data_IF_911139444825
#
_entry.id   IF_911139444825
#
_cell.length_a   1.000
_cell.length_b   1.000
_cell.length_c   1.000
_cell.angle_alpha   90.00
_cell.angle_beta   90.00
_cell.angle_gamma   90.00
#
_symmetry.space_group_name_H-M   'P 1'
#
loop_
_entity.id
_entity.type
_entity.pdbx_description
1 polymer ?
#
# COMPACT_ATOMS: atom_id res chain seq x y z
N UNK A 1 -24.09 -50.86 18.69
CA UNK A 1 -23.59 -50.78 17.34
C UNK A 1 -23.99 -49.34 16.66
N UNK A 2 -25.01 -48.94 17.80
CA UNK A 2 -25.69 -47.62 16.95
C UNK A 2 -25.18 -46.08 17.71
N UNK A 3 -24.21 -46.26 18.86
CA UNK A 3 -23.16 -45.39 19.45
C UNK A 3 -21.77 -44.58 18.60
N UNK A 4 -21.81 -45.58 18.11
CA UNK A 4 -20.62 -45.71 17.26
C UNK A 4 -20.51 -44.93 16.01
N UNK A 5 -21.70 -45.13 15.37
CA UNK A 5 -22.38 -44.82 14.52
C UNK A 5 -22.79 -43.31 14.39
N UNK A 6 -23.43 -42.94 15.63
CA UNK A 6 -23.84 -41.40 15.81
C UNK A 6 -22.57 -40.84 16.01
N UNK A 7 -21.30 -41.17 16.68
CA UNK A 7 -19.68 -40.42 16.56
C UNK A 7 -19.17 -40.42 15.47
N UNK A 8 -19.43 -41.15 14.66
CA UNK A 8 -18.68 -41.20 12.63
C UNK A 8 -19.66 -40.26 12.48
N UNK A 9 -20.72 -40.34 12.45
CA UNK A 9 -21.45 -39.38 11.85
C UNK A 9 -21.47 -37.57 12.49
N UNK A 10 -21.06 -37.01 13.92
CA UNK A 10 -20.99 -35.81 14.35
C UNK A 10 -19.63 -35.56 13.77
N UNK A 11 -18.28 -36.86 13.61
CA UNK A 11 -17.69 -35.95 13.07
C UNK A 11 -17.60 -35.80 11.53
N UNK A 12 -17.90 -36.23 11.32
CA UNK A 12 -18.39 -36.26 9.87
C UNK A 12 -18.80 -34.53 9.60
N UNK A 13 -19.50 -34.20 10.13
CA UNK A 13 -20.56 -33.25 9.66
C UNK A 13 -19.71 -32.32 10.39
N UNK A 14 -18.80 -32.47 11.57
CA UNK A 14 -17.84 -30.94 12.00
C UNK A 14 -16.71 -31.10 10.81
N UNK A 15 -16.28 -31.84 9.74
CA UNK A 15 -15.08 -31.66 9.20
C UNK A 15 -15.69 -30.97 7.50
N UNK A 16 -16.71 -31.21 7.35
CA UNK A 16 -17.63 -30.87 6.42
C UNK A 16 -17.93 -29.48 6.76
N UNK A 17 -18.45 -28.84 7.48
CA UNK A 17 -18.28 -27.77 8.32
C UNK A 17 -17.20 -26.68 8.45
N UNK A 18 -16.04 -27.59 8.58
CA UNK A 18 -14.48 -26.85 8.81
C UNK A 18 -14.14 -26.47 7.74
N UNK A 19 -14.43 -27.60 6.68
CA UNK A 19 -13.89 -27.48 5.13
C UNK A 19 -14.90 -26.07 4.13
N UNK A 20 -15.45 -25.34 4.65
CA UNK A 20 -16.50 -24.60 4.10
C UNK A 20 -16.34 -23.16 3.67
N UNK A 21 -15.52 -22.79 3.65
CA UNK A 21 -15.27 -21.12 3.70
C UNK A 21 -14.64 -20.69 2.61
N UNK A 22 -13.03 -21.37 2.39
CA UNK A 22 -12.19 -21.29 2.06
C UNK A 22 -11.99 -20.39 0.11
N UNK A 23 -13.39 -19.86 0.08
CA UNK A 23 -13.45 -19.49 -1.68
C UNK A 23 -14.35 -18.17 -1.31
N UNK A 24 -13.80 -16.88 -2.24
CA UNK A 24 -14.58 -16.03 -2.15
C UNK A 24 -14.19 -15.01 -0.90
N UNK A 25 -13.49 -14.59 -0.56
CA UNK A 25 -12.68 -13.30 -0.15
C UNK A 25 -11.82 -12.86 -1.06
N UNK A 26 -12.64 -11.70 -1.64
CA UNK A 26 -11.70 -10.84 -2.16
C UNK A 26 -10.46 -10.21 -1.74
N UNK A 27 -9.30 -10.21 -2.81
CA UNK A 27 -7.58 -9.88 -2.19
C UNK A 27 -8.01 -8.37 -1.23
N UNK A 28 -7.38 -8.79 -0.34
CA UNK A 28 -7.34 -7.65 0.57
C UNK A 28 -6.76 -6.43 -0.45
N UNK A 29 -7.39 -5.59 0.07
CA UNK A 29 -6.86 -4.09 -0.41
C UNK A 29 -5.53 -3.96 -0.54
N UNK A 30 -5.03 -3.40 -1.11
CA UNK A 30 -3.02 -3.63 -1.23
C UNK A 30 -2.57 -2.08 -1.33
N UNK A 31 -1.56 -2.20 -0.47
CA UNK A 31 -0.89 -0.32 -0.40
C UNK A 31 -0.74 -0.05 -2.02
N UNK A 32 -0.61 1.03 -2.13
CA UNK A 32 -0.48 1.48 -3.40
C UNK A 32 0.26 2.95 -3.05
N UNK A 33 1.47 3.19 -3.68
CA UNK A 33 2.10 4.54 -3.51
C UNK A 33 2.88 4.48 -5.26
N UNK A 34 2.38 5.75 -5.51
CA UNK A 34 2.72 6.07 -7.34
C UNK A 34 2.51 7.59 -7.45
N UNK A 35 3.57 8.06 -8.13
CA UNK A 35 3.85 9.62 -8.18
C UNK A 35 3.58 9.62 -9.43
N UNK A 36 2.32 10.40 -9.76
CA UNK A 36 1.87 10.82 -11.06
C UNK A 36 2.46 12.16 -11.68
N UNK A 37 2.62 13.03 -10.90
CA UNK A 37 3.27 14.29 -11.00
C UNK A 37 4.67 14.60 -10.33
N UNK A 38 5.84 15.12 -10.84
CA UNK A 38 5.92 15.52 -12.13
C UNK A 38 6.76 13.78 -13.05
N UNK A 39 6.07 14.37 -14.17
CA UNK A 39 6.75 12.96 -14.78
C UNK A 39 7.72 12.73 -14.79
N UNK A 40 8.69 11.59 -15.60
CA UNK A 40 9.71 10.76 -15.91
C UNK A 40 10.38 11.96 -16.81
N UNK A 41 11.71 12.76 -16.72
CA UNK A 41 12.26 13.92 -17.61
C UNK A 41 11.48 14.95 -18.00
N UNK A 42 10.71 15.16 -16.62
CA UNK A 42 9.84 16.45 -16.72
C UNK A 42 11.31 17.67 -15.55
N UNK A 43 11.15 18.72 -16.20
CA UNK A 43 12.36 19.76 -15.57
C UNK A 43 11.28 20.77 -14.92
N UNK A 44 11.52 20.85 -13.72
CA UNK A 44 11.09 21.43 -12.26
C UNK A 44 11.78 22.62 -12.21
N UNK A 45 10.92 23.21 -11.37
CA UNK A 45 11.79 24.21 -10.73
C UNK A 45 11.02 25.83 -9.61
N UNK A 46 11.08 25.63 -8.65
CA UNK A 46 10.31 27.00 -7.56
C UNK A 46 10.12 25.54 -6.75
N UNK A 47 8.62 26.02 -6.29
CA UNK A 47 7.57 24.97 -5.35
C UNK A 47 6.92 24.46 -6.22
N UNK A 48 6.77 23.28 -5.90
CA UNK A 48 5.90 22.14 -7.45
C UNK A 48 5.41 20.79 -6.14
N UNK A 49 3.85 20.62 -6.80
CA UNK A 49 3.36 20.29 -6.21
C UNK A 49 3.00 19.09 -6.38
N UNK A 50 3.95 17.87 -5.80
CA UNK A 50 4.14 16.52 -5.99
C UNK A 50 2.57 15.59 -5.84
N UNK A 51 2.30 14.96 -7.38
CA UNK A 51 1.01 14.74 -7.02
C UNK A 51 0.75 13.31 -7.29
N UNK A 52 -0.20 12.47 -6.61
CA UNK A 52 -0.29 11.00 -6.94
C UNK A 52 -0.98 10.36 -5.83
N UNK A 53 -0.62 9.04 -5.54
CA UNK A 53 -1.01 8.09 -4.45
C UNK A 53 -0.64 7.78 -3.39
N UNK A 54 -0.86 7.58 -2.54
CA UNK A 54 -0.52 6.61 -1.25
C UNK A 54 -1.34 6.67 -0.29
N UNK A 55 -1.84 5.33 -0.41
CA UNK A 55 -2.91 4.24 0.43
C UNK A 55 -2.55 3.53 0.71
N UNK A 56 -3.22 2.85 1.62
CA UNK A 56 -3.07 2.05 3.08
C UNK A 56 -4.36 1.31 3.87
N UNK A 57 -4.34 0.07 4.00
CA UNK A 57 -5.80 -0.04 4.71
C UNK A 57 -5.45 0.46 6.11
N UNK A 58 -4.31 0.29 6.47
CA UNK A 58 -3.74 0.55 8.13
C UNK A 58 -2.63 1.96 7.99
N UNK A 59 -3.23 2.91 7.07
CA UNK A 59 -1.90 3.89 6.82
C UNK A 59 -1.13 4.76 8.18
N UNK A 60 0.04 4.57 8.25
CA UNK A 60 0.81 5.05 9.46
C UNK A 60 1.11 6.23 9.01
N UNK A 61 1.56 6.80 7.96
CA UNK A 61 2.47 7.52 7.38
C UNK A 61 2.84 7.16 5.57
N UNK A 62 3.19 8.08 4.85
CA UNK A 62 4.11 8.11 3.76
C UNK A 62 4.93 9.58 3.97
N UNK A 63 6.07 9.13 3.02
CA UNK A 63 7.41 10.08 2.75
C UNK A 63 7.63 10.27 1.72
N UNK A 64 7.81 11.31 1.07
CA UNK A 64 8.37 11.80 -0.09
C UNK A 64 9.82 12.29 0.20
N UNK A 65 10.86 11.41 -1.32
CA UNK A 65 12.14 11.63 -0.88
C UNK A 65 12.58 12.26 -2.28
N UNK A 66 14.03 12.68 -2.61
CA UNK A 66 14.50 12.69 -3.34
C UNK A 66 16.20 12.31 -3.88
N UNK A 67 16.31 11.96 -4.81
CA UNK A 67 18.03 11.62 -4.40
C UNK A 67 18.42 12.37 -5.79
N UNK A 68 19.82 13.03 -5.62
CA UNK A 68 20.47 13.85 -6.79
C UNK A 68 21.24 12.80 -7.73
N UNK A 69 21.31 12.72 -9.17
CA UNK A 69 21.89 11.40 -10.20
C UNK A 69 20.68 11.87 -11.17
N UNK A 70 21.01 11.03 -12.03
CA UNK A 70 20.38 10.66 -13.56
C UNK A 70 19.63 9.60 -13.42
N UNK A 71 19.53 8.92 -12.26
CA UNK A 71 18.81 7.83 -11.59
C UNK A 71 18.80 7.66 -10.35
N UNK A 72 17.65 7.25 -9.53
CA UNK A 72 17.81 6.89 -8.09
C UNK A 72 17.83 5.32 -7.93
N UNK A 73 18.48 4.69 -7.11
CA UNK A 73 18.89 3.22 -6.85
C UNK A 73 18.27 3.57 -5.19
N UNK A 74 18.08 2.18 -4.76
CA UNK A 74 18.02 1.96 -3.36
C UNK A 74 19.14 1.84 -2.45
N UNK A 75 20.44 2.71 -2.86
CA UNK A 75 21.56 3.05 -2.29
C UNK A 75 21.40 4.39 -2.36
N UNK A 76 20.96 4.83 -3.01
CA UNK A 76 21.08 6.58 -3.47
C UNK A 76 21.03 7.23 -1.81
N UNK A 77 21.72 8.67 -1.60
CA UNK A 77 21.44 9.65 -0.93
C UNK A 77 20.56 10.11 -0.65
N UNK A 78 19.21 9.66 -0.08
CA UNK A 78 17.87 9.82 -0.20
C UNK A 78 17.95 11.31 0.61
N UNK A 79 16.72 12.31 0.37
CA UNK A 79 17.13 13.39 0.98
C UNK A 79 15.01 13.22 0.88
N UNK A 80 15.21 13.57 2.60
CA UNK A 80 13.28 13.53 2.81
C UNK A 80 12.87 14.89 2.96
N UNK A 81 12.02 15.23 1.62
CA UNK A 81 11.11 16.54 1.96
C UNK A 81 9.84 16.89 2.65
N UNK A 82 9.32 15.77 2.72
CA UNK A 82 7.98 15.50 3.41
C UNK A 82 7.50 14.30 4.05
N UNK A 83 7.25 14.21 5.40
CA UNK A 83 6.81 13.20 5.76
C UNK A 83 5.00 13.28 5.94
N UNK A 84 3.90 12.74 5.88
CA UNK A 84 2.57 12.82 6.01
C UNK A 84 1.79 11.32 7.00
N UNK A 85 0.90 12.25 7.97
CA UNK A 85 0.86 11.56 9.31
C UNK A 85 -0.84 11.00 8.83
N UNK A 86 -1.66 9.45 8.91
CA UNK A 86 -2.52 9.33 9.03
C UNK A 86 -3.64 9.47 7.58
N UNK A 87 -2.87 10.04 6.73
CA UNK A 87 -3.62 10.83 5.14
C UNK A 87 -3.22 9.63 4.23
N UNK A 88 -4.75 9.19 3.75
CA UNK A 88 -4.38 8.66 2.62
C UNK A 88 -4.66 9.45 1.44
N UNK A 89 -4.21 9.40 0.24
CA UNK A 89 -4.11 10.23 -0.61
C UNK A 89 -4.52 9.87 -2.07
N UNK A 90 -5.57 9.72 -2.63
CA UNK A 90 -5.89 9.65 -4.22
C UNK A 90 -6.02 10.24 -4.94
N UNK A 91 -5.08 10.24 -6.22
CA UNK A 91 -5.08 11.08 -7.44
C UNK A 91 -4.82 12.58 -7.12
N UNK A 92 -4.47 13.18 -5.99
CA UNK A 92 -3.99 14.27 -5.27
C UNK A 92 -2.68 14.62 -4.83
N UNK A 93 -2.32 15.60 -4.40
CA UNK A 93 -1.20 16.51 -3.81
C UNK A 93 -0.70 15.31 -2.65
N UNK A 94 0.17 14.90 -2.59
CA UNK A 94 1.00 14.17 -2.23
C UNK A 94 1.83 15.12 -1.43
N UNK A 95 2.38 16.32 -1.50
CA UNK A 95 3.10 17.32 -0.69
C UNK A 95 4.24 18.25 -1.53
N UNK A 96 4.24 19.41 -0.96
CA UNK A 96 4.83 20.10 -2.31
C UNK A 96 6.69 20.31 -1.38
N UNK A 97 7.37 20.12 -2.68
CA UNK A 97 8.72 20.66 -2.87
C UNK A 97 9.06 21.86 -3.31
N UNK A 98 10.31 22.40 -2.50
CA UNK A 98 10.99 23.35 -2.57
C UNK A 98 12.24 22.87 -3.11
N UNK A 99 12.27 23.41 -4.74
CA UNK A 99 13.28 22.62 -5.41
C UNK A 99 14.59 23.99 -5.31
N UNK A 100 14.64 24.62 -4.54
CA UNK A 100 15.78 26.28 -4.17
C UNK A 100 16.61 25.73 -3.57
N UNK A 101 16.02 24.82 -2.26
CA UNK A 101 16.43 24.63 -1.24
C UNK A 101 17.80 23.76 -1.47
#
# INVERSE_FOLDING_TARGET
MHKRALVVGLILVMVLLAAGTSGLAAPPLQARSVITYPTDGATISGVVEITGIATHPNINFYQLRYAAGPEATGGSQWVDFAIVEGTQVENNVLGRWDTTI
#
